data_IF_916750564661
#
_entry.id   IF_916750564661
#
_cell.length_a   1.000
_cell.length_b   1.000
_cell.length_c   1.000
_cell.angle_alpha   90.00
_cell.angle_beta   90.00
_cell.angle_gamma   90.00
#
_symmetry.space_group_name_H-M   'P 1'
#
loop_
_entity.id
_entity.type
_entity.pdbx_description
1 polymer ?
#
# COMPACT_ATOMS: atom_id res chain seq x y z
N UNK A 1 29.84 12.51 -1.99
CA UNK A 1 28.85 13.02 -2.47
C UNK A 1 28.73 13.76 -1.02
N UNK A 2 28.26 15.06 -1.11
CA UNK A 2 28.51 15.67 0.12
C UNK A 2 26.74 15.56 1.05
N UNK A 3 26.76 15.66 2.12
CA UNK A 3 25.37 16.08 2.76
C UNK A 3 24.61 16.80 2.30
N UNK A 4 23.38 17.09 2.00
CA UNK A 4 22.71 18.09 1.67
C UNK A 4 22.58 18.45 3.02
N UNK A 5 22.76 20.22 3.06
CA UNK A 5 22.22 20.88 4.15
C UNK A 5 20.76 20.83 4.93
N UNK A 6 20.33 20.60 6.13
CA UNK A 6 18.99 20.37 6.48
C UNK A 6 18.35 21.95 5.87
N UNK A 7 16.66 22.10 5.23
CA UNK A 7 16.28 22.81 5.05
C UNK A 7 16.07 23.97 6.38
N UNK A 8 16.24 25.11 6.15
CA UNK A 8 16.12 26.26 6.37
C UNK A 8 14.40 26.09 7.02
N UNK A 9 14.06 26.39 8.54
CA UNK A 9 12.67 26.87 9.01
C UNK A 9 12.59 27.58 8.14
N UNK A 10 11.62 28.32 7.22
CA UNK A 10 10.78 29.26 6.69
C UNK A 10 10.19 30.08 7.92
N UNK A 11 10.26 31.35 7.93
CA UNK A 11 9.89 32.35 8.66
C UNK A 11 8.15 32.32 8.91
N UNK A 12 7.53 32.32 9.79
CA UNK A 12 6.21 32.58 10.37
C UNK A 12 5.68 33.65 8.98
N UNK A 13 6.34 34.59 8.60
CA UNK A 13 5.46 35.56 7.74
C UNK A 13 5.06 35.12 6.02
N UNK A 14 5.30 33.89 5.65
CA UNK A 14 5.48 33.34 4.54
C UNK A 14 3.95 33.50 4.08
N UNK A 15 3.55 34.61 2.69
CA UNK A 15 2.31 34.86 2.17
C UNK A 15 2.59 33.62 1.02
N UNK A 16 1.37 33.15 1.63
CA UNK A 16 0.76 31.54 0.59
C UNK A 16 -0.08 30.49 1.63
N UNK A 17 -0.71 29.51 0.67
CA UNK A 17 -1.77 28.66 1.78
C UNK A 17 -1.00 27.68 2.36
N UNK A 18 -1.35 27.51 3.56
CA UNK A 18 -1.38 26.23 4.39
C UNK A 18 -1.13 24.67 3.73
N UNK A 19 -0.57 24.22 4.00
CA UNK A 19 -0.62 22.48 3.67
C UNK A 19 -0.52 21.82 5.05
N UNK A 20 -1.29 21.20 5.95
CA UNK A 20 -1.42 20.58 6.99
C UNK A 20 -1.49 18.91 6.45
N UNK A 21 -0.49 18.07 7.17
CA UNK A 21 0.26 16.77 6.55
C UNK A 21 -0.13 15.93 7.67
N UNK A 22 -1.17 14.56 7.92
CA UNK A 22 -1.23 13.55 8.83
C UNK A 22 -0.77 12.32 8.27
N UNK A 23 -0.21 11.62 9.16
CA UNK A 23 0.13 10.21 8.84
C UNK A 23 1.74 10.51 8.24
N UNK A 24 2.74 11.30 8.85
CA UNK A 24 4.11 11.50 8.25
C UNK A 24 4.65 10.73 8.64
N UNK A 25 4.74 9.79 9.12
CA UNK A 25 6.04 8.51 10.05
C UNK A 25 6.17 7.78 8.78
N UNK A 26 5.45 7.78 7.64
CA UNK A 26 5.90 6.74 6.95
C UNK A 26 7.21 7.20 5.66
N UNK A 27 7.70 6.36 5.05
CA UNK A 27 8.31 6.52 3.60
C UNK A 27 7.51 7.46 2.73
N UNK A 28 6.45 7.40 2.38
CA UNK A 28 5.44 8.13 1.94
C UNK A 28 5.16 9.69 2.46
N UNK A 29 5.08 9.54 3.77
CA UNK A 29 5.01 11.18 4.42
C UNK A 29 5.91 11.81 4.14
N UNK A 30 7.90 10.99 4.66
CA UNK A 30 9.10 11.92 4.22
C UNK A 30 8.58 12.34 2.86
N UNK A 31 8.03 11.71 1.65
CA UNK A 31 8.37 12.36 0.37
C UNK A 31 7.19 13.24 0.12
N UNK A 32 6.04 12.79 0.46
CA UNK A 32 4.95 14.74 0.59
C UNK A 32 6.08 15.51 1.12
N UNK A 33 6.09 15.64 2.54
CA UNK A 33 6.45 16.91 2.77
C UNK A 33 7.75 17.48 2.86
N UNK A 34 8.64 16.74 1.75
CA UNK A 34 9.57 16.86 0.99
C UNK A 34 9.39 18.04 -0.33
N UNK A 35 8.87 17.35 -0.72
CA UNK A 35 7.91 17.89 -1.81
C UNK A 35 7.28 18.97 -1.79
N UNK A 36 6.25 19.24 -0.51
CA UNK A 36 5.57 20.34 -0.06
C UNK A 36 6.83 21.65 0.11
N UNK A 37 7.76 21.42 0.62
CA UNK A 37 8.95 21.95 1.51
C UNK A 37 9.55 22.81 0.40
N UNK A 38 9.38 21.73 -0.54
CA UNK A 38 10.23 22.31 -1.88
C UNK A 38 9.60 23.12 -2.72
N UNK A 39 7.86 23.22 -2.43
CA UNK A 39 7.18 23.95 -2.99
C UNK A 39 7.33 25.60 -2.81
N UNK A 40 7.74 26.93 -3.59
CA UNK A 40 8.17 27.88 -3.22
C UNK A 40 6.84 28.71 -3.00
N UNK A 41 6.01 28.43 -3.58
CA UNK A 41 4.27 29.04 -3.44
C UNK A 41 3.51 28.50 -2.11
N UNK A 42 3.97 27.70 -1.68
CA UNK A 42 2.99 27.77 -0.11
C UNK A 42 4.28 28.82 1.00
N UNK A 43 3.09 28.84 1.16
CA UNK A 43 3.24 29.78 2.56
C UNK A 43 3.69 28.93 4.39
N UNK A 44 3.11 28.21 4.04
CA UNK A 44 3.22 27.19 5.70
C UNK A 44 3.23 25.63 5.29
N UNK A 45 3.78 24.71 5.44
CA UNK A 45 3.51 23.17 5.53
C UNK A 45 3.69 22.73 7.03
N UNK A 46 2.72 22.43 7.57
CA UNK A 46 2.45 21.78 9.37
C UNK A 46 2.51 19.99 9.09
N UNK A 47 3.55 19.62 9.90
CA UNK A 47 3.70 18.34 9.99
C UNK A 47 2.87 18.11 11.09
N UNK A 48 1.49 17.11 11.19
CA UNK A 48 0.65 17.56 12.28
C UNK A 48 0.98 16.35 13.02
N UNK A 49 1.59 15.33 12.46
CA UNK A 49 2.41 14.31 13.85
C UNK A 49 3.82 14.84 14.49
N UNK A 50 4.37 15.15 14.55
CA UNK A 50 5.23 16.55 15.12
C UNK A 50 4.75 17.83 15.36
N UNK A 51 4.16 18.16 15.36
CA UNK A 51 3.28 19.60 16.03
C UNK A 51 2.62 19.54 17.21
N UNK A 52 3.18 20.48 18.53
CA UNK A 52 2.96 20.49 19.53
C UNK A 52 1.83 20.22 20.22
N UNK A 53 0.55 21.05 19.19
CA UNK A 53 -0.89 21.18 19.14
C UNK A 53 -1.25 21.03 17.78
N UNK A 54 -1.71 19.76 17.45
CA UNK A 54 -2.26 19.63 15.91
C UNK A 54 -4.08 19.62 16.05
N UNK A 55 -4.84 19.98 16.90
CA UNK A 55 -5.68 20.49 17.19
C UNK A 55 -6.19 21.80 16.88
N UNK A 56 -5.05 22.94 17.48
CA UNK A 56 -4.92 24.03 17.21
C UNK A 56 -4.19 24.72 15.87
N UNK A 57 -3.38 23.35 15.19
CA UNK A 57 -2.79 23.79 14.34
C UNK A 57 -4.38 23.55 12.85
N UNK A 58 -4.94 22.58 13.16
CA UNK A 58 -6.19 22.11 12.37
C UNK A 58 -6.98 23.34 12.47
N UNK A 59 -7.50 24.11 13.34
CA UNK A 59 -7.99 25.12 13.53
C UNK A 59 -8.18 26.12 12.86
N UNK A 60 -6.66 26.34 12.57
CA UNK A 60 -6.33 27.76 12.07
C UNK A 60 -6.11 27.67 10.77
N UNK A 61 -6.55 26.55 9.78
CA UNK A 61 -6.25 26.26 8.73
C UNK A 61 -8.06 26.95 8.12
N UNK A 62 -7.49 27.53 6.57
CA UNK A 62 -8.76 28.56 6.44
C UNK A 62 -9.10 28.09 4.86
N UNK A 63 -9.66 28.89 4.12
CA UNK A 63 -10.58 28.11 2.70
C UNK A 63 -9.98 27.95 1.80
N UNK A 64 -8.27 28.43 1.99
CA UNK A 64 -7.03 28.49 1.18
C UNK A 64 -6.03 27.17 0.91
N UNK A 65 -6.62 26.88 2.33
CA UNK A 65 -5.64 25.74 2.76
C UNK A 65 -5.71 24.33 2.45
N UNK A 66 -5.04 23.46 2.52
CA UNK A 66 -5.85 21.97 2.45
C UNK A 66 -4.73 20.91 3.55
N UNK A 67 -5.68 20.35 3.75
CA UNK A 67 -5.33 19.37 4.50
C UNK A 67 -5.30 17.88 3.92
N UNK A 68 -3.96 17.59 4.22
CA UNK A 68 -4.04 16.21 3.63
C UNK A 68 -3.84 15.39 4.73
N UNK A 69 -4.49 13.92 4.28
CA UNK A 69 -4.58 12.87 5.22
C UNK A 69 -4.18 11.25 4.66
N UNK A 70 -2.89 11.34 4.77
CA UNK A 70 -2.27 9.95 4.44
C UNK A 70 -3.12 8.57 5.14
N UNK A 71 -3.37 8.82 6.25
CA UNK A 71 -3.80 7.97 6.92
C UNK A 71 -3.15 6.53 7.36
N UNK A 72 -1.87 6.67 7.61
CA UNK A 72 -0.52 5.65 7.82
C UNK A 72 -0.05 6.60 8.96
N UNK A 73 0.07 6.31 10.31
CA UNK A 73 0.91 6.39 11.25
C UNK A 73 2.46 5.80 11.19
N UNK A 74 1.89 4.47 9.91
CA UNK A 74 3.81 3.87 9.49
C UNK A 74 4.53 3.30 10.19
N UNK A 75 3.73 2.55 12.03
CA UNK A 75 4.20 1.79 12.86
C UNK A 75 3.72 0.37 13.46
N UNK A 76 2.23 0.27 13.01
CA UNK A 76 1.18 -1.08 13.77
C UNK A 76 1.42 -1.66 12.07
N UNK A 77 1.63 -3.03 12.33
CA UNK A 77 0.87 -3.76 11.06
C UNK A 77 0.25 -4.54 12.08
N UNK A 78 -1.34 -4.18 11.20
CA UNK A 78 -2.35 -5.02 11.72
C UNK A 78 -2.42 -6.78 11.46
N UNK A 79 -2.83 -7.52 11.94
CA UNK A 79 -2.81 -9.12 11.89
C UNK A 79 -2.65 -9.65 10.27
N UNK A 80 -3.02 -8.65 9.66
CA UNK A 80 -3.13 -9.12 7.92
C UNK A 80 -1.84 -8.94 7.37
N UNK A 81 -0.86 -7.58 8.18
CA UNK A 81 0.77 -7.18 8.01
C UNK A 81 0.38 -6.26 7.32
N UNK A 82 -0.59 -5.64 7.07
CA UNK A 82 -0.93 -4.33 6.62
C UNK A 82 -1.05 -3.02 7.76
N UNK A 83 0.06 -1.75 7.17
CA UNK A 83 -0.53 -0.44 8.53
C UNK A 83 -2.07 -0.92 8.52
N UNK A 84 -2.13 -0.33 10.16
CA UNK A 84 -3.39 -0.47 11.01
C UNK A 84 -3.78 0.80 10.58
N UNK A 85 -5.08 1.11 10.12
CA UNK A 85 -5.80 2.56 9.94
C UNK A 85 -6.73 2.35 11.00
N UNK A 86 -7.19 3.38 11.73
CA UNK A 86 -8.23 4.07 12.91
C UNK A 86 -9.22 4.92 11.49
N UNK A 87 -9.82 4.97 11.31
CA UNK A 87 -11.05 6.04 10.52
C UNK A 87 -11.36 7.04 11.39
N UNK A 88 -11.47 6.70 12.97
CA UNK A 88 -11.58 7.65 14.32
C UNK A 88 -10.76 9.10 13.87
N UNK A 89 -9.77 8.43 13.77
CA UNK A 89 -8.49 9.70 13.55
C UNK A 89 -9.03 11.02 12.64
N UNK A 90 -9.16 10.28 11.32
CA UNK A 90 -9.90 11.22 10.31
C UNK A 90 -11.13 11.94 10.53
N UNK A 91 -11.67 11.23 11.27
CA UNK A 91 -13.18 12.36 11.66
C UNK A 91 -12.51 13.29 12.62
N UNK A 92 -11.82 12.81 13.94
CA UNK A 92 -11.52 13.83 14.81
C UNK A 92 -10.36 15.22 13.83
N UNK A 93 -9.65 14.32 13.44
CA UNK A 93 -8.98 15.47 12.34
C UNK A 93 -9.78 16.06 11.34
N UNK A 94 -11.23 15.90 10.68
CA UNK A 94 -11.95 16.65 9.80
C UNK A 94 -13.08 17.62 10.79
N UNK A 95 -13.22 17.45 12.21
CA UNK A 95 -14.07 18.14 12.91
C UNK A 95 -13.00 18.92 13.58
N UNK A 96 -11.64 18.67 13.88
CA UNK A 96 -10.75 19.72 14.28
C UNK A 96 -10.67 20.69 13.00
N UNK A 97 -10.92 20.78 11.79
CA UNK A 97 -10.86 21.59 10.90
C UNK A 97 -11.84 22.37 10.03
N UNK A 98 -12.43 23.40 10.53
CA UNK A 98 -13.73 23.65 10.27
C UNK A 98 -13.84 24.08 9.20
N UNK A 99 -12.21 24.96 8.80
CA UNK A 99 -12.40 26.01 7.69
C UNK A 99 -11.78 25.67 6.81
N UNK A 100 -11.40 24.51 6.48
CA UNK A 100 -10.51 23.74 5.69
C UNK A 100 -10.92 24.25 3.94
N UNK A 101 -10.04 24.60 3.21
CA UNK A 101 -11.10 24.47 1.96
C UNK A 101 -10.65 23.69 0.54
N UNK A 102 -9.95 22.51 1.52
CA UNK A 102 -9.29 21.58 0.48
C UNK A 102 -8.92 19.93 1.08
N UNK A 103 -9.56 18.95 0.69
CA UNK A 103 -8.80 17.81 1.75
C UNK A 103 -8.49 16.77 0.38
N UNK A 104 -7.04 16.18 0.90
CA UNK A 104 -6.66 15.14 -0.15
C UNK A 104 -6.56 13.92 1.09
N UNK A 105 -7.16 13.06 0.57
CA UNK A 105 -7.51 11.59 1.84
C UNK A 105 -6.76 10.54 0.79
N UNK A 106 -5.98 9.60 1.75
CA UNK A 106 -5.31 8.71 0.66
C UNK A 106 -6.69 7.39 1.63
N UNK A 107 -6.55 6.92 0.16
CA UNK A 107 -7.26 5.39 0.33
C UNK A 107 -6.89 4.18 -0.32
N UNK A 108 -7.22 3.23 -1.03
CA UNK A 108 -6.48 2.26 -1.72
C UNK A 108 -7.27 2.08 -2.85
N UNK A 109 -7.13 0.87 -3.67
CA UNK A 109 -7.78 0.18 -4.91
C UNK A 109 -8.43 -0.93 -3.72
N UNK A 110 -7.85 -1.71 -3.25
CA UNK A 110 -7.99 -2.45 -2.55
C UNK A 110 -9.53 -2.33 -1.97
N UNK A 111 -10.01 -1.28 -1.50
CA UNK A 111 -11.61 -0.67 -1.21
C UNK A 111 -12.57 -1.50 -2.41
N UNK A 112 -12.21 -1.78 -3.75
CA UNK A 112 -12.96 -1.72 -4.79
C UNK A 112 -13.40 -3.42 -4.13
N UNK A 113 -13.01 -3.99 -3.06
CA UNK A 113 -12.54 -5.27 -3.12
C UNK A 113 -12.16 -6.19 -4.72
N UNK A 114 -11.53 -7.71 -4.53
CA UNK A 114 -11.34 -8.34 -5.36
C UNK A 114 -12.34 -9.81 -5.82
N UNK A 115 -13.29 -9.51 -6.67
CA UNK A 115 -13.90 -10.55 -6.73
C UNK A 115 -13.90 -10.92 -7.87
N UNK A 116 -14.45 -12.43 -8.64
CA UNK A 116 -14.27 -13.12 -9.87
C UNK A 116 -14.84 -12.18 -11.20
N UNK A 117 -15.97 -11.32 -10.56
CA UNK A 117 -16.71 -10.60 -11.38
C UNK A 117 -16.36 -9.43 -11.57
N UNK A 118 -15.18 -9.13 -11.41
CA UNK A 118 -14.54 -7.50 -11.05
C UNK A 118 -14.06 -7.21 -12.73
N UNK A 119 -14.63 -6.05 -13.42
CA UNK A 119 -14.05 -5.65 -14.24
C UNK A 119 -12.62 -5.46 -14.33
N UNK A 120 -12.32 -5.40 -15.76
CA UNK A 120 -10.52 -5.41 -16.11
C UNK A 120 -10.10 -4.42 -17.02
N UNK A 121 -9.63 -3.08 -16.68
CA UNK A 121 -9.44 -2.67 -15.53
C UNK A 121 -11.02 -2.51 -14.62
N UNK A 122 -10.63 -1.94 -13.14
CA UNK A 122 -11.52 -1.16 -12.08
C UNK A 122 -11.43 0.51 -12.66
N UNK A 123 -12.71 0.77 -12.43
CA UNK A 123 -12.56 2.67 -12.58
C UNK A 123 -13.29 3.55 -11.38
N UNK A 124 -13.17 4.64 -11.36
CA UNK A 124 -13.79 5.05 -10.15
C UNK A 124 -15.37 4.85 -9.81
N UNK A 125 -15.85 4.63 -11.01
CA UNK A 125 -17.46 4.27 -10.96
C UNK A 125 -17.83 3.21 -10.33
N UNK A 126 -17.06 2.38 -10.40
CA UNK A 126 -17.00 0.88 -9.92
C UNK A 126 -17.50 1.50 -7.90
N UNK A 127 -18.72 0.44 -7.87
CA UNK A 127 -19.23 0.67 -6.33
C UNK A 127 -17.81 -0.05 -5.21
N UNK A 128 -18.03 0.36 -4.16
CA UNK A 128 -16.79 0.16 -3.13
C UNK A 128 -17.13 -1.28 -2.43
N UNK A 129 -16.36 -2.42 -2.58
CA UNK A 129 -17.54 -3.57 -2.30
C UNK A 129 -16.30 -4.11 -1.61
N UNK A 130 -15.39 -4.06 -0.27
CA UNK A 130 -14.68 -4.74 0.03
C UNK A 130 -15.11 -5.96 0.75
N UNK A 131 -14.00 -6.70 0.88
CA UNK A 131 -14.07 -8.45 1.96
C UNK A 131 -14.14 -7.73 2.91
N UNK A 132 -15.53 -7.81 3.87
CA UNK A 132 -15.26 -7.49 5.42
C UNK A 132 -14.60 -8.12 6.32
N UNK A 133 -13.81 -9.57 5.57
CA UNK A 133 -12.79 -9.83 6.42
C UNK A 133 -11.37 -9.66 6.38
N UNK A 134 -11.32 -8.87 5.14
CA UNK A 134 -10.03 -7.67 5.24
C UNK A 134 -9.86 -6.60 5.68
N UNK A 135 -9.57 -6.28 7.09
CA UNK A 135 -9.86 -5.62 7.58
C UNK A 135 -9.02 -3.92 7.35
N UNK A 136 -8.36 -4.30 6.44
CA UNK A 136 -7.55 -2.98 5.97
C UNK A 136 -8.23 -2.83 4.38
N UNK A 137 -8.89 -3.57 3.94
CA UNK A 137 -9.74 -2.68 2.20
C UNK A 137 -10.92 -2.38 3.24
N UNK A 138 -11.61 -2.95 4.41
CA UNK A 138 -12.84 -2.65 4.87
C UNK A 138 -12.65 -0.86 5.27
N UNK A 139 -11.64 -0.65 6.25
CA UNK A 139 -11.17 0.38 6.65
C UNK A 139 -10.76 1.49 5.62
N UNK A 140 -10.34 1.46 4.59
CA UNK A 140 -9.99 2.19 3.72
C UNK A 140 -11.44 2.64 3.02
N UNK A 141 -12.52 1.66 2.65
CA UNK A 141 -14.03 1.96 2.45
C UNK A 141 -14.55 3.21 3.19
N UNK A 142 -14.77 2.80 4.85
CA UNK A 142 -14.73 3.68 5.87
C UNK A 142 -14.70 4.76 5.83
N UNK A 143 -12.83 5.08 5.09
CA UNK A 143 -12.24 6.41 5.49
C UNK A 143 -13.17 6.88 4.09
N UNK A 144 -13.64 6.62 2.78
CA UNK A 144 -14.28 7.14 2.00
C UNK A 144 -15.62 7.72 2.16
N UNK A 145 -16.26 6.39 3.06
CA UNK A 145 -17.77 7.05 3.63
C UNK A 145 -17.76 8.37 4.94
N UNK A 146 -16.67 8.25 5.34
CA UNK A 146 -16.42 9.32 5.96
C UNK A 146 -16.41 10.68 5.35
N UNK A 147 -15.51 10.46 4.59
CA UNK A 147 -15.25 11.85 3.45
C UNK A 147 -16.47 12.38 2.90
N UNK A 148 -17.53 11.34 2.40
CA UNK A 148 -18.55 11.14 2.24
C UNK A 148 -19.50 12.16 2.65
N UNK A 149 -19.74 11.83 3.62
CA UNK A 149 -20.60 11.87 4.98
C UNK A 149 -20.50 13.73 5.01
N UNK A 150 -19.03 13.96 5.55
CA UNK A 150 -18.35 15.31 6.05
C UNK A 150 -18.84 16.31 5.13
N UNK A 151 -18.67 15.85 3.38
CA UNK A 151 -18.55 16.94 2.55
C UNK A 151 -20.68 17.20 2.46
N UNK A 152 -21.32 16.37 3.23
CA UNK A 152 -23.10 16.67 2.87
C UNK A 152 -22.97 18.13 3.25
N UNK A 153 -22.47 18.51 4.56
CA UNK A 153 -22.59 19.39 5.24
C UNK A 153 -21.47 20.68 4.94
N UNK A 154 -20.99 20.51 3.86
CA UNK A 154 -19.60 21.30 3.24
C UNK A 154 -19.63 21.08 1.96
N UNK A 155 -20.39 21.37 1.02
CA UNK A 155 -20.75 21.11 -0.40
C UNK A 155 -19.67 21.65 -1.30
N UNK A 156 -19.19 23.27 -0.84
CA UNK A 156 -18.35 24.24 -1.22
C UNK A 156 -16.61 24.07 -0.78
N UNK A 157 -16.38 22.93 -0.37
CA UNK A 157 -15.14 21.83 0.41
C UNK A 157 -14.83 21.04 -0.91
N UNK A 158 -13.30 21.28 -1.66
CA UNK A 158 -13.21 20.33 -2.36
C UNK A 158 -12.28 19.08 -1.72
N UNK A 159 -12.88 17.60 -2.03
CA UNK A 159 -11.98 16.59 -1.62
C UNK A 159 -11.66 15.28 -2.37
N UNK A 160 -10.45 15.28 -2.76
CA UNK A 160 -9.67 14.19 -3.74
C UNK A 160 -9.33 12.97 -2.72
N UNK A 161 -10.21 11.70 -2.99
CA UNK A 161 -9.58 10.55 -2.54
C UNK A 161 -8.62 9.90 -3.51
N UNK A 162 -7.61 9.64 -3.31
CA UNK A 162 -6.42 8.47 -3.62
C UNK A 162 -6.42 7.41 -3.76
N UNK A 163 -6.82 6.32 -4.68
CA UNK A 163 -6.98 5.22 -4.69
C UNK A 163 -5.99 4.23 -4.92
N UNK A 164 -4.74 4.43 -4.39
CA UNK A 164 -3.04 3.36 -4.96
C UNK A 164 -3.57 2.31 -5.26
N UNK A 165 -3.10 1.63 -6.28
CA UNK A 165 -2.03 0.18 -6.64
C UNK A 165 -1.44 -0.10 -5.44
N UNK A 166 -1.17 -1.57 -5.50
CA UNK A 166 0.22 -1.81 -4.31
C UNK A 166 1.16 -0.72 -4.62
N UNK A 167 1.43 -0.11 -3.61
CA UNK A 167 2.53 0.80 -3.63
C UNK A 167 3.82 0.33 -3.11
N UNK A 168 4.91 0.60 -3.59
CA UNK A 168 6.49 0.40 -3.34
C UNK A 168 7.27 0.91 -3.65
N UNK A 169 8.70 0.87 -2.65
CA UNK A 169 9.67 1.26 -3.35
C UNK A 169 11.15 0.13 -2.73
N UNK A 170 12.49 0.81 -3.03
CA UNK A 170 13.30 0.52 -2.45
C UNK A 170 13.13 -0.19 -1.22
N UNK A 171 12.97 0.45 -0.09
CA UNK A 171 12.55 0.56 1.02
C UNK A 171 11.52 -0.60 1.40
N UNK A 172 10.72 -1.36 0.65
CA UNK A 172 9.73 -1.68 0.69
C UNK A 172 9.93 -3.81 0.60
N UNK A 173 11.45 -3.97 0.18
CA UNK A 173 11.95 -5.30 -0.53
C UNK A 173 11.59 -6.06 0.97
N UNK A 174 11.29 -5.97 1.86
CA UNK A 174 11.50 -7.28 2.97
C UNK A 174 9.96 -7.38 3.40
N UNK A 175 9.16 -5.85 3.30
CA UNK A 175 7.45 -6.68 3.34
C UNK A 175 6.99 -6.83 1.68
N UNK A 176 7.49 -6.66 0.49
CA UNK A 176 7.60 -7.26 -0.67
C UNK A 176 7.46 -8.72 -0.40
N UNK A 177 8.22 -9.31 0.09
CA UNK A 177 9.34 -10.64 -0.06
C UNK A 177 7.90 -11.17 0.45
N UNK A 178 7.75 -10.95 1.75
CA UNK A 178 6.97 -11.45 3.21
C UNK A 178 5.16 -11.34 2.22
N UNK A 179 4.92 -10.73 1.24
CA UNK A 179 3.70 -10.02 1.16
C UNK A 179 2.75 -11.59 0.09
N UNK A 180 1.92 -11.21 -0.07
CA UNK A 180 0.43 -12.21 -0.85
C UNK A 180 0.88 -11.88 -2.24
N UNK A 181 1.69 -10.59 -2.72
CA UNK A 181 1.54 -10.27 -3.93
C UNK A 181 3.22 -10.38 -4.53
N UNK A 182 4.31 -10.75 -3.63
CA UNK A 182 5.67 -11.57 -4.14
C UNK A 182 5.12 -11.99 -5.49
N UNK A 183 6.39 -12.34 -6.09
CA UNK A 183 6.15 -13.38 -7.61
C UNK A 183 6.07 -14.31 -6.71
N UNK A 184 7.06 -14.89 -5.43
CA UNK A 184 6.73 -16.09 -5.29
C UNK A 184 4.92 -16.74 -4.96
N UNK A 185 4.76 -15.81 -4.25
CA UNK A 185 3.41 -16.12 -3.44
C UNK A 185 2.36 -16.37 -4.79
N UNK A 186 2.63 -15.33 -5.52
CA UNK A 186 1.58 -15.31 -6.71
C UNK A 186 1.71 -16.34 -7.90
N UNK A 187 3.17 -16.83 -7.99
CA UNK A 187 3.81 -18.11 -8.66
C UNK A 187 3.09 -19.54 -7.99
N UNK A 188 2.96 -19.40 -6.82
CA UNK A 188 2.49 -20.58 -5.74
C UNK A 188 0.49 -20.53 -5.86
N UNK A 189 0.03 -19.20 -5.25
CA UNK A 189 -1.18 -19.19 -5.96
C UNK A 189 -1.60 -19.94 -7.00
N UNK A 190 -1.19 -20.35 -8.24
CA UNK A 190 -1.76 -20.06 -9.81
C UNK A 190 -2.52 -19.90 -10.40
N UNK A 191 -3.05 -18.49 -9.96
CA UNK A 191 -4.24 -17.45 -10.87
C UNK A 191 -3.00 -16.92 -11.57
N UNK A 192 -4.14 -16.54 -12.45
CA UNK A 192 -3.74 -15.90 -13.90
C UNK A 192 -4.48 -14.79 -13.88
N UNK A 193 -4.06 -13.76 -13.25
CA UNK A 193 -4.21 -12.23 -12.81
C UNK A 193 -3.59 -11.04 -12.72
N UNK A 194 -3.84 -10.25 -13.87
CA UNK A 194 -3.21 -8.89 -13.44
C UNK A 194 -2.43 -8.46 -12.18
N UNK A 195 -1.33 -7.79 -12.24
CA UNK A 195 -0.63 -7.49 -10.98
C UNK A 195 -0.43 -5.94 -11.27
N UNK A 196 -0.14 -4.75 -10.04
CA UNK A 196 0.01 -3.34 -10.55
C UNK A 196 0.95 -2.96 -9.22
N UNK A 197 2.30 -2.66 -9.57
CA UNK A 197 2.67 -1.91 -8.40
C UNK A 197 3.09 -0.42 -8.91
N UNK A 198 2.70 0.67 -7.76
CA UNK A 198 3.10 1.99 -8.10
C UNK A 198 4.36 2.18 -7.10
N UNK A 199 5.23 3.24 -7.68
CA UNK A 199 6.21 3.75 -6.72
C UNK A 199 5.56 4.87 -5.64
N UNK A 200 6.24 4.45 -4.84
CA UNK A 200 6.26 5.23 -3.35
C UNK A 200 6.17 7.53 -3.97
N UNK A 201 6.91 7.85 -4.89
CA UNK A 201 7.25 8.28 -5.49
C UNK A 201 6.49 9.26 -6.26
N UNK A 202 5.71 8.32 -7.55
CA UNK A 202 4.70 8.77 -7.87
C UNK A 202 3.35 8.74 -7.15
N UNK A 203 3.50 8.15 -6.11
CA UNK A 203 1.69 8.32 -5.25
C UNK A 203 2.13 10.14 -4.79
N UNK A 204 3.21 9.85 -4.02
CA UNK A 204 3.71 11.70 -3.62
C UNK A 204 3.68 12.74 -4.46
N UNK A 205 4.30 12.49 -5.69
CA UNK A 205 3.63 13.17 -7.35
C UNK A 205 1.60 13.06 -7.20
N UNK A 206 1.37 12.16 -6.91
CA UNK A 206 -0.13 12.28 -7.12
C UNK A 206 -0.72 13.00 -6.30
N UNK A 207 -0.34 12.48 -4.79
CA UNK A 207 -0.55 13.77 -3.94
C UNK A 207 -0.70 15.65 -3.91
N UNK A 208 0.80 15.38 -3.84
CA UNK A 208 1.09 16.99 -4.67
C UNK A 208 0.09 17.62 -5.72
N UNK A 209 -0.14 16.58 -6.97
CA UNK A 209 -0.54 17.23 -8.00
C UNK A 209 -2.36 17.68 -7.71
N UNK A 210 -3.12 16.49 -6.82
CA UNK A 210 -4.75 16.43 -6.40
C UNK A 210 -4.19 17.64 -5.82
N UNK A 211 -3.60 18.05 -4.66
CA UNK A 211 -3.31 19.26 -4.04
C UNK A 211 -3.45 20.54 -4.80
N UNK A 212 -2.59 20.67 -5.53
CA UNK A 212 -2.08 21.73 -6.93
C UNK A 212 -3.22 22.01 -7.57
N UNK A 213 -3.91 21.27 -8.05
CA UNK A 213 -5.07 21.33 -8.77
C UNK A 213 -6.15 21.59 -8.06
N UNK A 214 -6.47 21.13 -6.93
CA UNK A 214 -7.61 21.22 -5.92
C UNK A 214 -8.56 20.08 -6.84
N UNK A 215 -8.04 18.93 -7.07
CA UNK A 215 -8.67 17.73 -7.42
C UNK A 215 -10.35 17.63 -6.44
N UNK A 216 -11.08 17.31 -6.98
CA UNK A 216 -12.30 16.54 -6.11
C UNK A 216 -13.17 15.35 -6.65
N UNK A 217 -12.99 14.72 -6.11
CA UNK A 217 -14.05 13.11 -6.10
C UNK A 217 -12.57 12.21 -6.06
N UNK A 218 -13.22 10.84 -6.54
CA UNK A 218 -11.96 9.65 -6.25
C UNK A 218 -11.16 9.64 -7.55
N UNK A 219 -10.05 9.20 -7.23
CA UNK A 219 -8.98 9.52 -8.02
C UNK A 219 -8.16 7.68 -8.16
N UNK A 220 -8.09 6.95 -9.26
CA UNK A 220 -7.34 5.70 -8.78
C UNK A 220 -6.29 6.23 -9.59
N UNK A 221 -4.69 5.58 -8.70
CA UNK A 221 -3.46 5.81 -8.76
C UNK A 221 -2.69 4.79 -8.69
N UNK A 222 -2.32 4.79 -10.30
CA UNK A 222 -1.66 3.60 -10.79
C UNK A 222 -0.32 3.65 -11.74
N UNK A 223 -0.02 2.96 -12.36
CA UNK A 223 0.94 3.11 -13.39
C UNK A 223 -0.03 2.66 -14.94
N UNK A 224 0.66 2.88 -15.96
CA UNK A 224 -0.59 2.67 -17.00
C UNK A 224 -0.96 1.70 -17.53
N UNK A 225 -0.03 0.41 -17.29
CA UNK A 225 -0.18 -0.98 -17.12
C UNK A 225 -0.49 -1.91 -16.42
N UNK A 226 -0.29 -3.31 -16.57
CA UNK A 226 -0.30 -4.25 -15.57
C UNK A 226 0.58 -5.70 -16.03
N UNK A 227 1.29 -5.93 -14.95
CA UNK A 227 2.30 -7.17 -15.19
C UNK A 227 1.17 -7.91 -15.57
N UNK A 228 0.74 -9.09 -16.56
CA UNK A 228 0.97 -10.37 -16.50
C UNK A 228 1.57 -10.88 -15.51
N UNK A 229 0.98 -12.77 -15.33
CA UNK A 229 1.64 -13.59 -14.42
C UNK A 229 3.39 -13.89 -14.84
N UNK A 230 3.05 -13.98 -16.06
CA UNK A 230 3.94 -14.38 -17.22
C UNK A 230 5.09 -13.73 -16.75
N UNK A 231 4.98 -12.44 -17.33
CA UNK A 231 5.82 -11.23 -16.98
C UNK A 231 6.55 -11.14 -16.22
N UNK A 232 5.20 -11.06 -14.68
CA UNK A 232 6.11 -11.24 -13.55
C UNK A 232 7.04 -12.53 -13.20
N UNK A 233 6.60 -13.51 -13.48
CA UNK A 233 7.37 -14.85 -13.78
C UNK A 233 9.03 -14.53 -14.05
N UNK A 234 8.78 -13.75 -15.21
CA UNK A 234 10.24 -13.50 -16.16
C UNK A 234 11.23 -12.60 -15.34
N UNK A 235 10.39 -11.52 -14.96
CA UNK A 235 11.41 -10.38 -13.55
C UNK A 235 11.60 -11.04 -12.80
N UNK A 236 10.54 -11.26 -12.22
CA UNK A 236 11.77 -11.93 -10.79
C UNK A 236 12.71 -13.50 -10.41
N UNK A 237 12.84 -13.69 -12.01
CA UNK A 237 13.88 -14.84 -12.56
C UNK A 237 13.66 -16.29 -12.46
N UNK A 238 14.74 -17.44 -12.33
CA UNK A 238 13.95 -18.76 -11.88
C UNK A 238 14.33 -18.74 -10.38
N UNK A 239 13.35 -19.01 -9.77
CA UNK A 239 13.05 -19.75 -8.56
C UNK A 239 12.81 -21.05 -8.80
N UNK A 240 13.92 -21.47 -7.44
CA UNK A 240 13.81 -23.10 -7.07
C UNK A 240 12.55 -23.66 -7.28
N UNK A 241 11.68 -24.03 -7.96
CA UNK A 241 10.47 -25.06 -8.02
C UNK A 241 10.27 -25.92 -6.97
N UNK A 242 10.27 -25.71 -6.13
CA UNK A 242 9.72 -26.77 -4.80
C UNK A 242 8.14 -26.97 -4.67
N UNK A 243 7.56 -27.92 -5.74
CA UNK A 243 6.35 -28.27 -5.62
C UNK A 243 5.95 -28.83 -4.81
N UNK A 244 5.08 -28.27 -3.73
CA UNK A 244 4.49 -28.56 -2.89
C UNK A 244 3.06 -29.08 -2.70
N UNK A 245 2.33 -30.20 -2.22
CA UNK A 245 1.53 -30.94 -2.58
C UNK A 245 0.90 -29.75 -2.05
N UNK A 246 -1.12 -29.58 -2.75
CA UNK A 246 -1.70 -28.71 -2.25
C UNK A 246 -2.58 -28.79 -0.75
N UNK A 247 -2.08 -29.62 0.13
CA UNK A 247 -2.36 -30.05 1.37
C UNK A 247 -1.79 -29.38 2.25
N UNK A 248 -0.39 -29.31 1.63
CA UNK A 248 0.56 -28.83 2.55
C UNK A 248 0.68 -27.37 2.76
N UNK A 249 0.43 -26.98 0.59
CA UNK A 249 0.30 -25.57 0.80
C UNK A 249 -0.49 -24.70 2.30
N UNK A 250 -1.95 -25.43 1.87
CA UNK A 250 -3.18 -25.60 2.86
C UNK A 250 -2.88 -25.15 4.50
N UNK A 251 -1.87 -26.13 4.50
CA UNK A 251 -0.89 -26.29 6.43
C UNK A 251 0.28 -25.32 6.57
N UNK A 252 0.84 -24.88 5.34
CA UNK A 252 1.91 -23.73 5.96
C UNK A 252 0.88 -22.71 5.94
N UNK A 253 -0.27 -22.57 5.12
CA UNK A 253 -1.17 -21.41 5.15
C UNK A 253 -1.34 -20.75 6.24
N UNK A 254 -2.57 -22.24 7.03
CA UNK A 254 -2.87 -22.21 8.08
C UNK A 254 -2.01 -22.38 9.24
N UNK A 255 -0.97 -22.32 9.31
CA UNK A 255 -0.06 -22.19 10.33
C UNK A 255 0.80 -20.83 10.10
N UNK A 256 0.90 -20.28 8.83
CA UNK A 256 1.00 -18.98 8.90
C UNK A 256 0.06 -17.79 10.19
N UNK A 257 -1.25 -18.28 9.12
CA UNK A 257 -2.81 -17.72 9.78
C UNK A 257 -2.48 -17.63 11.47
N UNK A 258 -1.74 -18.68 12.25
CA UNK A 258 -1.63 -18.73 13.66
C UNK A 258 -0.66 -18.15 14.29
N UNK A 259 0.64 -17.68 13.51
CA UNK A 259 1.55 -16.78 13.85
C UNK A 259 1.50 -15.63 13.05
N UNK A 260 0.31 -15.54 13.42
CA UNK A 260 0.15 -14.02 12.53
C UNK A 260 1.19 -13.43 11.37
N UNK A 261 1.46 -13.82 10.65
CA UNK A 261 2.69 -14.10 9.96
C UNK A 261 1.45 -13.00 8.64
N UNK A 262 1.75 -11.93 7.65
CA UNK A 262 1.35 -11.58 7.15
C UNK A 262 0.79 -12.28 5.32
N UNK A 263 -0.48 -12.87 5.24
CA UNK A 263 -1.50 -13.65 4.16
C UNK A 263 -2.29 -14.71 4.42
N UNK A 264 -2.81 -14.20 5.67
CA UNK A 264 -3.86 -15.41 6.27
C UNK A 264 -5.20 -15.04 5.17
N UNK A 265 -5.96 -15.89 5.64
CA UNK A 265 -6.71 -15.89 4.57
C UNK A 265 -8.06 -14.56 3.98
N UNK A 266 -7.84 -13.53 5.28
CA UNK A 266 -8.11 -12.60 4.95
C UNK A 266 -7.60 -11.96 3.31
N UNK A 267 -6.48 -11.98 3.35
CA UNK A 267 -5.97 -11.44 1.52
C UNK A 267 -6.17 -12.13 0.61
N UNK A 268 -6.81 -13.52 0.29
CA UNK A 268 -6.83 -14.48 -0.22
C UNK A 268 -7.59 -14.39 -1.74
N UNK A 269 -8.97 -13.46 -1.56
CA UNK A 269 -9.26 -12.73 -3.05
C UNK A 269 -8.31 -12.25 -3.57
N UNK A 270 -7.79 -11.27 -3.15
CA UNK A 270 -7.13 -10.30 -3.92
C UNK A 270 -5.51 -10.96 -4.08
N UNK A 271 -5.10 -12.35 -3.59
CA UNK A 271 -4.71 -13.06 -4.68
C UNK A 271 -4.51 -13.91 -5.49
N UNK A 272 -6.33 -14.03 -5.67
CA UNK A 272 -6.67 -14.94 -6.68
C UNK A 272 -7.39 -14.79 -7.91
N UNK A 273 -8.55 -13.29 -7.41
CA UNK A 273 -9.05 -12.57 -8.62
C UNK A 273 -8.17 -11.09 -8.79
N UNK A 274 -8.77 -10.52 -9.60
CA UNK A 274 -7.74 -9.28 -10.73
C UNK A 274 -8.76 -8.15 -10.00
N UNK A 275 -8.44 -6.90 -9.60
CA UNK A 275 -7.96 -5.51 -9.10
C UNK A 275 -7.36 -4.77 -9.55
N UNK A 276 -7.19 -4.89 -10.75
CA UNK A 276 -6.04 -3.44 -11.08
C UNK A 276 -7.09 -2.64 -11.65
N UNK A 277 -6.67 -1.25 -11.49
CA UNK A 277 -7.51 -0.27 -11.68
C UNK A 277 -6.85 0.90 -12.90
N UNK A 278 -7.71 1.36 -13.77
CA UNK A 278 -7.53 2.15 -14.55
C UNK A 278 -7.62 3.49 -14.14
N UNK A 279 -6.48 4.01 -14.38
CA UNK A 279 -5.55 5.40 -14.14
C UNK A 279 -6.55 6.91 -15.17
N UNK A 280 -6.93 6.65 -15.94
CA UNK A 280 -7.26 7.49 -16.86
C UNK A 280 -8.19 8.85 -16.33
N UNK A 281 -8.39 8.62 -15.42
CA UNK A 281 -9.21 9.95 -15.04
C UNK A 281 -8.41 10.81 -14.47
N UNK A 282 -7.25 10.48 -13.02
CA UNK A 282 -6.40 10.93 -13.24
C UNK A 282 -5.08 11.63 -14.11
N UNK A 283 -4.91 11.33 -15.29
CA UNK A 283 -3.98 11.74 -16.16
C UNK A 283 -4.98 12.78 -16.98
N UNK A 284 -6.13 12.39 -16.80
CA UNK A 284 -6.60 13.63 -17.97
C UNK A 284 -7.10 14.89 -17.59
N UNK A 285 -6.40 14.73 -15.59
CA UNK A 285 -5.88 16.16 -15.05
C UNK A 285 -4.74 16.45 -15.35
N UNK A 286 -3.68 16.05 -16.36
CA UNK A 286 -2.26 16.14 -16.31
C UNK A 286 -1.75 15.62 -15.49
N UNK A 287 -1.56 14.58 -14.80
CA UNK A 287 -0.56 13.89 -13.87
C UNK A 287 -0.04 12.78 -14.83
N UNK A 288 1.15 11.98 -14.66
CA UNK A 288 1.21 10.97 -15.17
C UNK A 288 2.26 9.83 -14.32
N UNK A 289 2.26 8.65 -14.54
CA UNK A 289 3.85 7.77 -13.87
C UNK A 289 4.94 7.79 -14.40
N UNK A 290 6.00 8.69 -13.55
CA UNK A 290 7.07 7.98 -13.78
C UNK A 290 7.95 6.82 -14.40
N UNK A 291 7.23 6.13 -13.50
CA UNK A 291 7.76 4.86 -13.22
C UNK A 291 7.35 3.50 -13.80
N UNK A 292 7.47 2.63 -14.79
CA UNK A 292 6.75 1.25 -15.17
C UNK A 292 6.44 0.61 -14.27
N UNK A 293 5.40 -0.23 -14.80
CA UNK A 293 5.05 -1.98 -13.19
C UNK A 293 6.69 -2.41 -13.47
N UNK A 294 7.24 -2.78 -14.75
CA UNK A 294 8.56 -3.52 -14.20
C UNK A 294 9.78 -2.62 -13.75
N UNK A 295 9.73 -1.49 -14.01
CA UNK A 295 10.87 -1.06 -13.25
C UNK A 295 10.54 -0.94 -12.04
N UNK A 296 9.50 -0.20 -11.19
CA UNK A 296 8.92 -0.54 -9.83
C UNK A 296 9.09 -2.07 -9.31
N UNK A 297 8.79 -3.01 -9.82
CA UNK A 297 8.94 -4.47 -9.58
C UNK A 297 10.16 -4.65 -9.03
N UNK A 298 11.32 -4.73 -9.98
CA UNK A 298 12.63 -5.12 -10.33
C UNK A 298 13.82 -3.93 -9.10
N UNK A 299 12.52 -2.93 -8.65
CA UNK A 299 13.44 -1.90 -7.44
C UNK A 299 12.92 -2.82 -6.29
N UNK A 300 11.86 -2.93 -6.06
CA UNK A 300 11.24 -3.65 -4.64
C UNK A 300 11.14 -4.70 -4.27
N UNK A 301 11.48 -5.88 -6.06
CA UNK A 301 12.31 -7.34 -5.76
C UNK A 301 13.45 -7.54 -6.31
N UNK A 302 14.44 -7.03 -6.14
CA UNK A 302 15.82 -7.10 -6.72
C UNK A 302 15.85 -8.66 -7.01
N UNK A 303 15.40 -9.10 -6.82
CA UNK A 303 15.68 -10.92 -6.38
C UNK A 303 16.08 -11.45 -4.71
N UNK A 304 15.38 -12.41 -4.55
CA UNK A 304 15.98 -12.92 -3.69
C UNK A 304 17.22 -13.30 -3.40
N UNK A 305 17.71 -13.49 -2.21
CA UNK A 305 18.72 -13.35 -1.53
C UNK A 305 19.90 -15.01 -2.17
N UNK A 306 18.90 -15.56 -2.98
CA UNK A 306 19.39 -16.49 -3.88
C UNK A 306 19.92 -16.04 -5.60
N UNK A 307 19.37 -14.69 -5.51
CA UNK A 307 19.75 -14.06 -6.89
C UNK A 307 20.97 -13.95 -7.67
N UNK A 308 22.06 -13.32 -6.84
CA UNK A 308 23.15 -13.40 -6.88
C UNK A 308 23.93 -14.66 -6.53
N UNK A 309 23.21 -16.11 -6.22
CA UNK A 309 24.44 -17.50 -6.22
C UNK A 309 24.18 -17.99 -7.54
N UNK A 310 25.02 -19.12 -7.87
CA UNK A 310 25.39 -19.45 -8.78
C UNK A 310 24.32 -20.79 -8.83
N UNK A 311 23.69 -21.03 -9.73
CA UNK A 311 22.81 -22.42 -10.22
C UNK A 311 23.34 -23.38 -9.35
N UNK A 312 24.60 -23.79 -9.23
CA UNK A 312 24.51 -25.20 -8.40
C UNK A 312 24.39 -25.08 -6.74
N UNK A 313 24.89 -23.50 -6.09
CA UNK A 313 24.76 -23.47 -5.13
C UNK A 313 23.23 -22.83 -4.23
N UNK A 314 22.32 -22.68 -5.50
CA UNK A 314 21.08 -22.66 -5.19
C UNK A 314 20.21 -23.96 -5.69
N UNK A 315 20.53 -24.56 -5.83
CA UNK A 315 20.41 -26.18 -5.91
C UNK A 315 20.83 -26.99 -4.89
N UNK A 316 22.21 -26.50 -3.98
CA UNK A 316 22.70 -27.15 -2.76
C UNK A 316 21.80 -26.68 -1.69
N UNK A 317 21.62 -25.13 -1.56
CA UNK A 317 20.58 -24.57 -0.96
C UNK A 317 19.11 -25.76 -0.81
N UNK A 318 18.02 -25.47 -2.12
CA UNK A 318 17.00 -26.32 -2.37
C UNK A 318 17.00 -27.53 -1.78
N UNK A 319 17.92 -28.10 -1.99
CA UNK A 319 18.44 -29.50 -1.81
C UNK A 319 18.17 -29.50 -0.09
N UNK A 320 19.21 -29.23 0.77
CA UNK A 320 19.11 -28.81 2.10
C UNK A 320 18.10 -28.35 2.95
N UNK A 321 17.13 -27.35 2.40
CA UNK A 321 16.05 -27.17 2.65
C UNK A 321 14.93 -28.03 2.81
N UNK A 322 15.05 -28.90 1.45
CA UNK A 322 14.03 -29.59 0.94
C UNK A 322 14.07 -31.22 2.04
N UNK A 323 15.48 -31.36 2.74
CA UNK A 323 16.00 -32.23 3.48
C UNK A 323 15.78 -32.81 4.70
N UNK A 324 15.56 -31.00 5.14
CA UNK A 324 15.43 -30.44 6.59
C UNK A 324 14.07 -30.73 6.49
N UNK A 325 13.24 -30.28 5.57
CA UNK A 325 11.52 -30.15 5.62
C UNK A 325 11.17 -31.99 5.60
N UNK A 326 12.16 -32.61 5.05
CA UNK A 326 11.80 -34.24 4.74
C UNK A 326 11.67 -34.56 6.62
N UNK A 327 13.31 -34.11 6.96
CA UNK A 327 13.18 -34.63 8.32
C UNK A 327 12.31 -34.22 9.19
N UNK A 328 11.75 -33.45 9.40
CA UNK A 328 10.82 -32.64 9.97
C UNK A 328 9.58 -33.39 10.07
N UNK A 329 9.21 -33.86 9.06
CA UNK A 329 8.04 -34.95 8.23
C UNK A 329 8.38 -36.25 9.51
N UNK A 330 9.29 -36.65 9.04
CA UNK A 330 9.50 -37.93 9.51
C UNK A 330 9.26 -37.88 11.22
N UNK A 331 9.72 -36.78 11.56
CA UNK A 331 9.89 -36.40 13.07
C UNK A 331 8.53 -36.52 13.94
N UNK A 332 7.58 -35.68 13.02
CA UNK A 332 6.24 -35.48 13.02
C UNK A 332 5.49 -37.20 12.78
N UNK A 333 5.68 -37.61 12.00
CA UNK A 333 5.16 -39.12 11.39
C UNK A 333 5.67 -40.07 12.81
N UNK A 334 6.85 -40.28 12.76
CA UNK A 334 7.26 -40.87 14.37
C UNK A 334 6.77 -40.15 15.90
N UNK A 335 6.26 -38.88 16.21
CA UNK A 335 5.65 -38.72 17.07
C UNK A 335 3.83 -38.90 16.95
N UNK A 336 3.50 -38.76 15.79
CA UNK A 336 1.75 -39.52 15.41
C UNK A 336 1.52 -40.57 15.76
N UNK A 337 2.34 -41.62 15.23
CA UNK A 337 2.70 -42.88 15.92
C UNK A 337 2.87 -43.26 17.19
N UNK A 338 3.72 -42.42 17.78
CA UNK A 338 3.68 -43.16 19.11
C UNK A 338 2.86 -42.70 19.56
N UNK A 339 2.02 -40.93 19.65
CA UNK A 339 0.90 -40.63 20.51
C UNK A 339 -0.29 -41.87 20.29
N UNK A 340 -0.40 -42.32 18.85
CA UNK A 340 -1.60 -43.79 18.65
C UNK A 340 -1.05 -45.08 19.53
N UNK A 341 -0.28 -45.04 19.58
CA UNK A 341 0.46 -46.43 20.20
C UNK A 341 0.38 -46.35 21.63
N UNK A 342 0.38 -45.34 22.48
CA UNK A 342 0.17 -45.13 23.52
C UNK A 342 -1.37 -44.31 24.66
N UNK A 343 -2.34 -44.77 23.94
CA UNK A 343 -4.03 -44.64 23.74
C UNK A 343 -4.62 -45.69 23.26
#
# INVERSE_FOLDING_TARGET
MAPMPPAANRPDDATGPAVAVAGTASGLGTRVLAALRADPDLGRVIDLDTVVDPVAARAGLGPDDTLIHLGDPGVELGPDGLPELDPSDLRKGLEASPSVGHLVVLSAAMAYGAWPTNPVPLTEETPLHPDPSFAYAARRAEVERLVGEWRLDRPDVGAAVLRPAVTVAAESVAWLALSPWSARALRASGADRPSQFLHLDDLAAAIDHARIHRLDGAYNVAPDSWLSRDALADLAGPVGRVHLPPSWVARVRDLRGRLGVPGGRAGEAYVEHAWVVANDRLRATGWEPRLRNEEVYVEADPGGPLADMSPRRRQEISLAVAGLGLVGLVVDAVALIRRRARG
#
